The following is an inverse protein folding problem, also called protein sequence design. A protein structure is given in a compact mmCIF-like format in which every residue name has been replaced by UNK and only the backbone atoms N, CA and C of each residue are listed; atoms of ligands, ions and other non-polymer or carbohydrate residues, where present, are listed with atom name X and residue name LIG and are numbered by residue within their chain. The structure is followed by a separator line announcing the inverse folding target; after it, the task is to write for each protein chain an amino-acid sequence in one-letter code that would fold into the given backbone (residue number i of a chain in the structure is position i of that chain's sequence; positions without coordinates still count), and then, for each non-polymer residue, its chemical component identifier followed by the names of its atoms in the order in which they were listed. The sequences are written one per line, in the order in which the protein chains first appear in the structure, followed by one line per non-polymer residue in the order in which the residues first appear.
data_IF_235121606150
#
_entry.id   IF_235121606150
#
_cell.length_a   1.000
_cell.length_b   1.000
_cell.length_c   1.000
_cell.angle_alpha   90.00
_cell.angle_beta   90.00
_cell.angle_gamma   90.00
#
_symmetry.space_group_name_H-M   'P 1'
#
loop_
_entity.id
_entity.type
_entity.pdbx_description
1 polymer ?
#
# COMPACT_ATOMS: atom_id res chain seq x y z
N UNK A 1 -9.60 12.97 0.90
CA UNK A 1 -8.82 12.04 0.54
C UNK A 1 -7.90 11.44 1.84
N UNK A 2 -7.35 10.30 1.42
CA UNK A 2 -6.84 10.03 2.25
C UNK A 2 -5.18 9.70 2.42
N UNK A 3 -4.09 9.28 3.04
CA UNK A 3 -3.01 9.40 3.06
C UNK A 3 -2.33 8.81 3.90
N UNK A 4 -1.61 7.31 4.10
CA UNK A 4 -0.86 6.84 5.05
C UNK A 4 0.63 6.37 4.36
N UNK A 5 1.38 6.44 5.50
CA UNK A 5 2.73 5.91 5.17
C UNK A 5 3.02 4.27 5.75
N UNK A 6 3.60 3.78 4.93
CA UNK A 6 3.74 2.18 5.09
C UNK A 6 5.10 2.23 5.88
N UNK A 7 4.85 1.54 7.20
CA UNK A 7 6.18 1.43 7.37
C UNK A 7 6.84 0.08 7.58
N UNK A 8 6.29 -0.99 7.31
CA UNK A 8 6.58 -2.14 7.40
C UNK A 8 5.91 -2.13 8.18
N UNK A 9 5.40 -1.83 9.33
CA UNK A 9 5.08 -2.65 10.84
C UNK A 9 3.69 -2.41 10.67
N UNK A 10 2.99 -1.71 9.91
CA UNK A 10 1.52 -1.11 10.24
C UNK A 10 0.96 -2.13 8.85
N UNK A 11 0.90 -3.27 8.36
CA UNK A 11 0.55 -3.93 7.38
C UNK A 11 -1.44 -3.73 8.06
N UNK A 12 -1.75 -4.23 9.08
CA UNK A 12 -3.09 -3.54 9.03
C UNK A 12 -3.57 -2.58 9.36
N UNK A 13 -2.99 -1.22 9.41
CA UNK A 13 -3.83 -0.06 9.08
C UNK A 13 -3.82 -0.03 7.54
N UNK A 14 -2.88 -0.60 6.80
CA UNK A 14 -2.81 -0.51 5.14
C UNK A 14 -4.15 -1.19 4.55
N UNK A 15 -4.16 -2.56 5.14
CA UNK A 15 -4.99 -3.49 4.87
C UNK A 15 -6.72 -2.68 5.37
N UNK A 16 -6.53 -2.09 5.94
CA UNK A 16 -8.27 -1.68 6.49
C UNK A 16 -8.39 -0.08 5.72
N UNK A 17 -7.57 0.31 5.41
CA UNK A 17 -7.65 1.41 4.14
C UNK A 17 -7.55 0.88 2.88
N UNK A 18 -7.25 -0.44 2.32
CA UNK A 18 -7.30 -0.73 0.97
C UNK A 18 -7.81 -1.74 0.82
N UNK A 19 -8.76 -2.61 2.03
CA UNK A 19 -9.04 -3.63 1.91
C UNK A 19 -8.46 -4.62 1.09
N UNK A 20 -9.46 -5.50 -0.27
CA UNK A 20 -9.13 -5.88 -1.04
C UNK A 20 -8.00 -5.72 -2.28
N UNK A 21 -7.23 -4.71 -2.36
CA UNK A 21 -6.59 -4.36 -2.82
C UNK A 21 -5.26 -4.50 -2.57
N UNK A 22 -4.41 -4.56 -1.40
CA UNK A 22 -3.53 -5.09 -0.89
C UNK A 22 -3.20 -6.32 -0.76
N UNK A 23 -2.06 -7.61 -1.12
CA UNK A 23 -2.02 -8.76 -0.87
C UNK A 23 -0.96 -8.58 0.49
N UNK A 24 -0.99 -9.73 0.80
CA UNK A 24 -0.09 -9.93 2.35
C UNK A 24 1.34 -9.69 1.95
N UNK A 25 1.89 -8.86 3.15
CA UNK A 25 3.68 -8.37 2.89
C UNK A 25 4.46 -9.71 2.68
N UNK A 26 5.08 -9.32 1.79
CA UNK A 26 6.34 -10.12 1.34
C UNK A 26 8.15 -9.60 1.79
N UNK A 27 9.04 -10.41 1.59
CA UNK A 27 10.64 -9.62 2.06
C UNK A 27 11.27 -9.73 0.52
N UNK A 28 12.02 -9.01 0.76
CA UNK A 28 12.77 -8.58 -0.71
C UNK A 28 13.72 -7.60 -0.06
N UNK A 29 15.35 -8.18 -0.52
CA UNK A 29 16.79 -8.12 0.42
C UNK A 29 16.06 -7.43 1.51
N UNK A 30 15.51 -8.39 2.36
CA UNK A 30 15.79 -7.83 3.90
C UNK A 30 14.36 -6.20 3.60
N UNK A 31 13.85 -6.22 3.29
CA UNK A 31 13.00 -5.09 3.67
C UNK A 31 11.22 -5.68 3.22
N UNK A 32 10.32 -5.14 3.91
CA UNK A 32 9.25 -5.57 3.72
C UNK A 32 8.13 -4.71 2.83
N UNK A 33 7.50 -5.34 1.83
CA UNK A 33 7.25 -4.96 0.86
C UNK A 33 5.86 -5.45 0.67
N UNK A 34 4.89 -4.27 -0.25
CA UNK A 34 3.64 -5.00 -0.29
C UNK A 34 3.62 -4.42 -2.30
N UNK A 35 2.54 -5.24 -2.44
CA UNK A 35 1.66 -5.03 -3.60
C UNK A 35 0.37 -4.66 -3.59
N UNK A 36 0.33 -3.25 -4.46
CA UNK A 36 -0.93 -2.60 -4.03
C UNK A 36 -1.58 -2.66 -5.53
N UNK A 37 -3.02 -3.05 -6.05
CA UNK A 37 -3.86 -2.90 -6.82
C UNK A 37 -4.28 -1.88 -7.35
N UNK A 38 -4.09 -0.90 -8.24
CA UNK A 38 -3.97 0.16 -8.73
C UNK A 38 -4.81 0.15 -10.35
N UNK A 39 -5.74 1.35 -10.65
CA UNK A 39 -6.14 1.14 -12.08
C UNK A 39 -4.71 0.52 -13.07
N UNK A 40 -3.61 1.38 -12.82
CA UNK A 40 -2.23 0.54 -13.89
C UNK A 40 -2.44 -0.31 -13.43
N UNK A 41 -2.66 -1.19 -12.34
CA UNK A 41 -2.21 -2.38 -12.42
C UNK A 41 -1.58 -2.62 -11.02
N UNK A 42 -0.72 -3.52 -10.50
CA UNK A 42 0.24 -3.63 -9.24
C UNK A 42 1.10 -3.04 -9.22
N UNK A 43 1.54 -2.11 -8.11
CA UNK A 43 3.00 -2.07 -7.76
C UNK A 43 2.91 -1.98 -6.74
N UNK A 44 4.09 -1.91 -6.40
CA UNK A 44 5.02 -2.40 -4.88
C UNK A 44 5.07 -0.99 -3.95
N UNK A 45 4.46 -1.63 -2.75
CA UNK A 45 5.10 -0.03 -1.98
C UNK A 45 6.27 -0.46 -0.88
N UNK A 46 7.20 0.31 -0.80
CA UNK A 46 8.12 -0.15 -0.30
C UNK A 46 7.84 0.58 1.49
N UNK A 47 8.78 0.10 2.15
CA UNK A 47 8.94 0.63 3.77
C UNK A 47 9.34 2.31 3.47
N UNK A 48 8.61 3.47 3.70
CA UNK A 48 8.89 4.87 3.74
C UNK A 48 7.86 5.40 2.83
N UNK A 49 6.86 4.22 1.87
CA UNK A 49 6.34 5.15 0.89
C UNK A 49 4.79 5.39 1.42
N UNK A 50 4.31 6.57 0.36
CA UNK A 50 2.81 6.67 1.03
C UNK A 50 2.06 6.20 0.01
N UNK A 51 0.72 5.68 0.88
CA UNK A 51 -0.39 5.15 -0.07
C UNK A 51 -1.61 6.50 -0.11
N UNK A 52 -2.03 6.81 -0.98
CA UNK A 52 -3.33 7.73 -1.20
C UNK A 52 -4.34 6.87 -1.69
N UNK A 53 -4.93 7.31 -0.82
CA UNK A 53 -6.71 7.56 -1.92
C UNK A 53 -7.53 8.11 -2.18
N UNK A 54 -8.09 8.34 -3.16
CA UNK A 54 -8.45 9.59 -3.49
C UNK A 54 -9.95 9.64 -3.08
N UNK A 55 -10.72 10.77 -3.71
CA UNK A 55 -12.51 11.23 -2.95
C UNK A 55 -13.20 9.87 -3.66
N UNK A 56 -12.69 9.06 -5.20
CA UNK A 56 -13.00 7.95 -6.02
C UNK A 56 -12.80 6.73 -5.48
N UNK A 57 -11.79 7.17 -4.29
CA UNK A 57 -11.51 5.31 -3.94
C UNK A 57 -10.44 4.55 -4.32
N UNK A 58 -9.91 5.28 -6.03
CA UNK A 58 -9.04 5.37 -6.14
C UNK A 58 -7.40 4.89 -5.41
N UNK A 59 -6.27 4.49 -5.25
CA UNK A 59 -5.09 3.95 -4.93
C UNK A 59 -4.27 4.29 -5.46
N UNK A 60 -2.79 4.99 -4.74
CA UNK A 60 -1.59 5.11 -5.79
C UNK A 60 -1.19 5.69 -4.76
N UNK A 61 0.59 5.48 -5.42
CA UNK A 61 1.51 5.14 -4.45
C UNK A 61 2.43 6.54 -4.57
N UNK A 62 3.11 7.41 -3.55
CA UNK A 62 3.88 8.38 -3.65
C UNK A 62 5.37 7.95 -3.02
#
# INVERSE_FOLDING_TARGET
MKRLQYTGLNYEEVKQMCGDKILAPYFCLGFSMLSLMTEDGFVSVNEGDYIVQDEKGRLSVE
#
